data_IF_846520159725
#
_entry.id   IF_846520159725
#
_cell.length_a   1.000
_cell.length_b   1.000
_cell.length_c   1.000
_cell.angle_alpha   90.00
_cell.angle_beta   90.00
_cell.angle_gamma   90.00
#
_symmetry.space_group_name_H-M   'P 1'
#
loop_
_entity.id
_entity.type
_entity.pdbx_description
1 polymer ?
#
# COMPACT_ATOMS: atom_id res chain seq x y z
N UNK A 1 -8.71 10.47 -11.04
CA UNK A 1 -8.98 11.81 -10.53
C UNK A 1 -9.93 12.07 -11.17
N UNK A 2 -11.19 12.60 -10.86
CA UNK A 2 -12.77 12.87 -10.86
C UNK A 2 -12.69 14.55 -11.14
N UNK A 3 -13.22 14.89 -12.14
CA UNK A 3 -12.95 16.44 -11.92
C UNK A 3 -14.58 16.72 -12.00
N UNK A 4 -15.05 17.71 -10.74
CA UNK A 4 -16.16 18.34 -10.42
C UNK A 4 -16.40 19.68 -10.72
N UNK A 5 -14.96 20.09 -11.54
CA UNK A 5 -15.63 21.84 -11.91
C UNK A 5 -15.68 21.75 -13.18
N UNK A 6 -15.63 20.99 -14.09
CA UNK A 6 -16.39 20.46 -15.35
C UNK A 6 -17.86 20.96 -15.95
N UNK A 7 -18.44 20.83 -15.14
CA UNK A 7 -19.98 21.23 -14.90
C UNK A 7 -21.06 20.01 -16.05
N UNK A 8 -20.05 19.36 -16.82
CA UNK A 8 -20.39 18.66 -18.08
C UNK A 8 -20.59 16.96 -17.88
N UNK A 9 -19.82 16.97 -17.32
CA UNK A 9 -19.98 15.22 -16.48
C UNK A 9 -20.00 14.68 -15.35
N UNK A 10 -20.39 14.12 -15.17
CA UNK A 10 -21.06 12.87 -13.55
C UNK A 10 -20.19 12.09 -13.79
N UNK A 11 -19.65 12.52 -12.00
CA UNK A 11 -18.20 11.66 -11.49
C UNK A 11 -18.50 10.19 -11.55
N UNK A 12 -19.71 10.04 -11.06
CA UNK A 12 -20.36 8.32 -11.26
C UNK A 12 -20.13 8.04 -12.70
N UNK A 13 -20.67 8.55 -13.78
CA UNK A 13 -20.38 7.73 -14.89
C UNK A 13 -18.76 7.22 -15.76
N UNK A 14 -17.85 8.69 -15.10
CA UNK A 14 -16.14 8.73 -15.34
C UNK A 14 -15.99 7.72 -14.22
N UNK A 15 -16.26 7.16 -13.29
CA UNK A 15 -15.98 5.85 -12.27
C UNK A 15 -15.91 4.85 -12.86
N UNK A 16 -17.34 4.42 -13.40
CA UNK A 16 -17.78 3.27 -14.48
C UNK A 16 -17.07 3.02 -15.33
N UNK A 17 -16.94 3.73 -16.06
CA UNK A 17 -16.16 4.04 -17.41
C UNK A 17 -14.39 3.60 -17.01
N UNK A 18 -14.08 4.33 -16.03
CA UNK A 18 -12.64 3.39 -15.59
C UNK A 18 -12.67 2.16 -15.12
N UNK A 19 -13.91 1.86 -14.66
CA UNK A 19 -13.68 0.47 -13.89
C UNK A 19 -13.88 -0.99 -15.44
N UNK A 20 -14.82 0.09 -16.22
CA UNK A 20 -14.94 -1.15 -17.26
C UNK A 20 -13.26 -1.03 -18.17
N UNK A 21 -12.37 0.36 -18.23
CA UNK A 21 -11.40 0.31 -18.62
C UNK A 21 -10.33 -0.40 -18.14
N UNK A 22 -10.32 -0.52 -16.53
CA UNK A 22 -9.42 -1.42 -15.93
C UNK A 22 -9.82 -2.86 -16.19
N UNK A 23 -10.91 -3.22 -16.41
CA UNK A 23 -11.54 -4.59 -16.70
C UNK A 23 -11.23 -5.21 -18.11
N UNK A 24 -11.45 -4.45 -19.10
CA UNK A 24 -10.54 -4.93 -20.45
C UNK A 24 -9.41 -4.59 -20.64
N UNK A 25 -8.52 -3.66 -19.77
CA UNK A 25 -7.16 -4.05 -19.71
C UNK A 25 -6.33 -5.07 -19.41
N UNK A 26 -7.12 -5.55 -18.34
CA UNK A 26 -7.10 -7.13 -17.77
C UNK A 26 -7.10 -7.95 -18.32
N UNK A 27 -8.37 -7.82 -19.13
CA UNK A 27 -8.84 -8.92 -19.92
C UNK A 27 -7.46 -9.26 -20.96
N UNK A 28 -7.23 -7.92 -21.87
CA UNK A 28 -6.02 -8.03 -22.83
C UNK A 28 -4.73 -8.61 -22.14
N UNK A 29 -4.16 -8.31 -21.20
CA UNK A 29 -3.21 -9.43 -20.18
C UNK A 29 -3.20 -10.22 -20.02
N UNK A 30 -4.59 -11.36 -19.81
CA UNK A 30 -5.02 -12.74 -19.93
C UNK A 30 -5.00 -13.00 -21.28
N UNK A 31 -5.40 -12.99 -21.85
CA UNK A 31 -5.33 -13.07 -23.52
C UNK A 31 -3.99 -13.39 -23.89
N UNK A 32 -3.10 -12.00 -23.88
CA UNK A 32 -2.35 -12.10 -24.54
C UNK A 32 -0.76 -12.90 -23.57
N UNK A 33 -1.19 -13.26 -22.01
CA UNK A 33 -0.76 -14.36 -21.11
C UNK A 33 -0.75 -15.64 -21.80
N UNK A 34 -2.04 -15.93 -21.96
CA UNK A 34 -2.70 -16.98 -22.78
C UNK A 34 -2.24 -17.33 -24.27
N UNK A 35 -1.88 -16.59 -24.98
CA UNK A 35 -1.60 -16.78 -26.05
C UNK A 35 0.05 -17.20 -26.17
N UNK A 36 0.99 -16.40 -25.26
CA UNK A 36 2.02 -16.66 -24.90
C UNK A 36 2.43 -18.05 -24.37
N UNK A 37 1.57 -18.58 -23.64
CA UNK A 37 1.58 -19.58 -22.34
C UNK A 37 1.26 -20.89 -23.50
N UNK A 38 0.05 -20.64 -23.94
CA UNK A 38 -0.32 -21.32 -25.08
C UNK A 38 1.21 -22.06 -26.38
N UNK A 39 1.82 -20.92 -26.70
CA UNK A 39 2.15 -21.46 -27.64
C UNK A 39 3.74 -22.29 -26.69
N UNK A 40 3.86 -22.17 -25.75
CA UNK A 40 4.86 -22.65 -25.01
C UNK A 40 4.48 -24.08 -24.55
N UNK A 41 3.53 -24.14 -23.59
CA UNK A 41 2.70 -25.14 -23.67
C UNK A 41 2.54 -26.55 -24.84
N UNK A 42 2.56 -26.34 -25.95
CA UNK A 42 2.54 -26.86 -27.62
C UNK A 42 4.23 -27.33 -27.61
N UNK A 43 5.23 -26.67 -26.89
CA UNK A 43 6.62 -27.25 -27.13
C UNK A 43 6.96 -28.15 -26.20
N UNK A 44 6.02 -28.58 -25.16
CA UNK A 44 6.59 -29.89 -24.27
C UNK A 44 6.57 -29.39 -22.49
N UNK A 45 6.42 -28.02 -22.42
CA UNK A 45 7.01 -27.21 -20.84
C UNK A 45 5.41 -27.81 -20.33
N UNK A 46 5.95 -28.74 -19.07
CA UNK A 46 4.54 -28.80 -18.30
C UNK A 46 4.04 -27.98 -17.15
N UNK A 47 4.54 -27.36 -16.92
CA UNK A 47 4.05 -26.13 -16.20
C UNK A 47 2.97 -25.09 -16.78
N UNK A 48 4.00 -24.75 -18.30
CA UNK A 48 3.05 -23.74 -18.85
C UNK A 48 1.90 -25.03 -19.44
N UNK A 49 1.78 -26.13 -19.49
CA UNK A 49 0.35 -26.91 -19.87
C UNK A 49 -0.70 -26.49 -19.07
N UNK A 50 -0.17 -26.89 -16.82
CA UNK A 50 -0.71 -26.30 -16.28
C UNK A 50 -1.90 -25.21 -16.06
N UNK A 51 -1.09 -24.00 -16.40
CA UNK A 51 -1.65 -22.68 -16.64
C UNK A 51 -2.12 -22.41 -17.84
N UNK A 52 -2.66 -23.10 -18.70
CA UNK A 52 -3.28 -22.65 -19.87
C UNK A 52 -5.26 -22.97 -19.11
N UNK A 53 -5.37 -23.93 -18.73
CA UNK A 53 -6.95 -24.03 -18.00
C UNK A 53 -7.22 -22.48 -17.55
N UNK A 54 -6.36 -22.13 -16.02
CA UNK A 54 -6.65 -20.90 -15.44
C UNK A 54 -6.32 -19.69 -15.61
N UNK A 55 -5.95 -19.73 -17.33
CA UNK A 55 -5.92 -19.09 -17.86
C UNK A 55 -7.13 -18.63 -18.88
N UNK A 56 -7.83 -19.58 -18.94
CA UNK A 56 -8.84 -19.86 -19.72
C UNK A 56 -10.24 -19.25 -18.88
N UNK A 57 -10.68 -19.99 -17.49
CA UNK A 57 -11.19 -19.37 -16.36
C UNK A 57 -11.30 -18.24 -16.35
N UNK A 58 -9.76 -18.15 -16.34
CA UNK A 58 -9.66 -15.91 -16.24
C UNK A 58 -10.46 -15.43 -16.73
N UNK A 59 -10.29 -15.67 -18.45
CA UNK A 59 -10.55 -14.88 -19.42
C UNK A 59 -12.26 -15.26 -19.72
N UNK A 60 -12.67 -16.26 -19.37
CA UNK A 60 -14.33 -16.22 -19.34
C UNK A 60 -14.58 -15.37 -18.16
N UNK A 61 -14.40 -15.80 -17.13
CA UNK A 61 -15.00 -14.47 -16.08
C UNK A 61 -14.52 -13.04 -16.24
N UNK A 62 -13.60 -12.35 -16.92
CA UNK A 62 -13.83 -11.18 -17.69
C UNK A 62 -14.76 -11.13 -18.37
N UNK A 63 -14.66 -11.93 -19.46
CA UNK A 63 -15.67 -11.44 -20.02
C UNK A 63 -17.14 -12.00 -19.97
N UNK A 64 -17.27 -12.18 -18.93
CA UNK A 64 -18.57 -11.93 -17.99
C UNK A 64 -18.97 -10.72 -17.45
N UNK A 65 -17.71 -9.78 -17.38
CA UNK A 65 -18.10 -8.15 -17.05
C UNK A 65 -17.50 -8.45 -15.50
N UNK A 66 -16.93 -9.70 -15.02
CA UNK A 66 -16.47 -9.59 -13.70
C UNK A 66 -15.02 -9.27 -13.27
N UNK A 67 -15.05 -8.34 -12.44
CA UNK A 67 -14.05 -8.23 -12.12
C UNK A 67 -13.00 -9.24 -11.39
N UNK A 68 -11.41 -9.09 -11.80
CA UNK A 68 -10.41 -10.20 -10.87
C UNK A 68 -10.35 -10.02 -9.40
N UNK A 69 -11.26 -8.63 -8.85
CA UNK A 69 -11.13 -8.78 -7.70
C UNK A 69 -12.29 -9.93 -6.66
N UNK A 70 -13.06 -10.07 -7.79
CA UNK A 70 -14.09 -10.65 -7.25
C UNK A 70 -13.84 -12.36 -7.82
N UNK A 71 -12.40 -13.33 -7.83
CA UNK A 71 -12.06 -14.26 -8.39
C UNK A 71 -11.46 -14.73 -7.30
N UNK A 72 -11.73 -16.29 -6.75
CA UNK A 72 -11.93 -16.34 -5.29
C UNK A 72 -10.66 -17.94 -5.34
N UNK A 73 -9.92 -17.95 -6.33
CA UNK A 73 -8.49 -18.84 -6.72
C UNK A 73 -7.26 -17.89 -6.41
N UNK A 74 -6.31 -18.58 -6.20
CA UNK A 74 -4.95 -17.55 -6.30
C UNK A 74 -4.70 -17.29 -7.76
N UNK A 75 -4.14 -15.63 -8.04
CA UNK A 75 -3.95 -15.44 -9.53
C UNK A 75 -2.48 -16.01 -9.40
N UNK A 76 -2.15 -16.45 -11.35
CA UNK A 76 -0.75 -16.38 -11.79
C UNK A 76 0.18 -15.30 -11.15
N UNK A 77 1.47 -15.18 -10.67
CA UNK A 77 1.91 -14.12 -9.18
C UNK A 77 2.35 -13.30 -10.96
N UNK A 78 2.93 -13.82 -12.11
CA UNK A 78 2.92 -12.19 -13.41
C UNK A 78 2.23 -12.05 -13.88
N UNK A 79 0.89 -12.33 -13.39
CA UNK A 79 -0.47 -11.06 -14.56
C UNK A 79 -0.46 -9.90 -14.17
N UNK A 80 0.13 -9.56 -12.42
CA UNK A 80 -0.23 -7.95 -11.62
C UNK A 80 -1.73 -7.31 -12.62
N UNK A 81 -3.07 -7.51 -12.01
CA UNK A 81 -4.19 -7.37 -12.10
C UNK A 81 -3.99 -6.19 -11.92
N UNK A 82 -5.40 -5.13 -12.33
CA UNK A 82 -5.50 -3.54 -12.17
C UNK A 82 -6.45 -3.54 -11.13
N UNK A 83 -7.45 -4.22 -11.82
CA UNK A 83 -8.61 -4.76 -10.88
C UNK A 83 -8.98 -5.00 -9.40
N UNK A 84 -7.78 -5.88 -9.32
CA UNK A 84 -7.40 -6.44 -7.80
C UNK A 84 -6.63 -5.25 -6.99
N UNK A 85 -6.43 -4.20 -7.41
CA UNK A 85 -5.16 -2.95 -6.52
C UNK A 85 -6.87 -2.10 -6.20
N UNK A 86 -6.30 -1.63 -4.93
CA UNK A 86 -7.20 -1.17 -4.03
C UNK A 86 -7.46 0.27 -4.77
N UNK A 87 -8.90 0.99 -4.90
CA UNK A 87 -9.01 2.16 -5.75
C UNK A 87 -9.51 3.16 -4.62
N UNK A 88 -9.07 4.49 -4.65
CA UNK A 88 -9.31 5.18 -4.27
C UNK A 88 -9.72 6.50 -4.78
N UNK A 89 -10.67 7.02 -4.53
CA UNK A 89 -11.64 7.72 -5.59
C UNK A 89 -11.48 8.90 -4.33
N UNK A 90 -11.11 10.14 -5.42
CA UNK A 90 -10.89 11.78 -4.97
C UNK A 90 -11.87 12.39 -6.25
N UNK A 91 -12.86 13.75 -5.97
CA UNK A 91 -13.52 14.42 -6.24
C UNK A 91 -12.37 15.40 -5.99
N UNK A 92 -12.20 15.94 -7.31
CA UNK A 92 -11.56 17.48 -7.19
C UNK A 92 -12.46 18.64 -7.53
N UNK A 93 -12.75 19.34 -6.52
CA UNK A 93 -13.53 20.58 -6.87
C UNK A 93 -14.60 20.97 -5.17
N UNK A 94 -15.80 21.48 -5.01
CA UNK A 94 -15.68 21.97 -3.64
C UNK A 94 -16.52 21.77 -2.72
N UNK A 95 -17.18 20.32 -3.28
CA UNK A 95 -17.30 19.24 -2.54
C UNK A 95 -16.55 18.04 -2.23
N UNK A 96 -15.29 18.08 -2.80
CA UNK A 96 -13.86 17.27 -2.23
C UNK A 96 -12.86 17.91 -2.21
N UNK A 97 -11.48 17.37 -2.75
CA UNK A 97 -10.54 17.95 -2.60
C UNK A 97 -10.30 19.26 -3.89
N UNK A 98 -10.05 20.41 -3.29
CA UNK A 98 -9.80 21.91 -4.35
C UNK A 98 -8.39 21.91 -4.87
N UNK A 99 -7.90 20.95 -5.73
CA UNK A 99 -6.38 20.69 -5.80
C UNK A 99 -6.20 21.84 -6.68
N UNK A 100 -6.65 22.66 -7.00
CA UNK A 100 -6.42 24.16 -8.08
C UNK A 100 -5.71 24.56 -6.43
N UNK A 101 -7.16 25.37 -5.48
CA UNK A 101 -6.54 26.07 -4.06
C UNK A 101 -5.26 25.34 -3.76
N UNK A 102 -4.97 23.58 -3.48
CA UNK A 102 -4.05 23.88 -2.69
C UNK A 102 -2.61 23.72 -3.35
N UNK A 103 -2.77 23.43 -4.76
CA UNK A 103 -1.49 23.95 -5.09
C UNK A 103 -1.21 25.38 -5.64
N UNK A 104 -1.69 26.30 -5.31
CA UNK A 104 -1.54 27.61 -4.92
C UNK A 104 -0.79 28.08 -4.03
N UNK A 105 -1.45 27.25 -2.55
CA UNK A 105 -1.00 27.61 -1.33
C UNK A 105 -0.05 26.81 -1.34
N UNK A 106 0.49 25.99 -1.59
CA UNK A 106 2.13 25.43 -1.83
C UNK A 106 2.92 26.56 -1.94
N UNK A 107 3.14 27.27 -2.94
CA UNK A 107 3.55 28.60 -3.35
C UNK A 107 3.79 29.46 -2.05
N UNK A 108 2.92 29.29 -1.09
CA UNK A 108 2.90 30.66 -0.01
C UNK A 108 3.52 29.85 0.95
N UNK A 109 4.09 31.07 1.90
CA UNK A 109 4.51 30.43 3.36
C UNK A 109 3.48 29.68 3.94
N UNK A 110 4.09 28.78 5.19
CA UNK A 110 3.05 28.07 5.67
C UNK A 110 2.41 28.74 6.66
N UNK A 111 2.69 29.91 7.41
CA UNK A 111 1.39 31.14 7.94
C UNK A 111 0.71 31.91 7.24
N UNK A 112 0.88 32.13 6.04
CA UNK A 112 -0.36 32.93 5.02
C UNK A 112 -0.71 31.33 4.78
N UNK A 113 -0.70 30.68 3.90
CA UNK A 113 -1.40 29.42 3.77
C UNK A 113 -2.19 28.82 4.58
N UNK A 114 -2.03 28.85 6.14
CA UNK A 114 -2.68 28.47 7.47
C UNK A 114 -3.61 29.28 7.78
N UNK A 115 -3.57 31.07 6.78
CA UNK A 115 -4.61 31.73 7.60
C UNK A 115 -5.75 31.61 6.26
N UNK A 116 -5.27 31.37 4.89
CA UNK A 116 -6.13 31.14 3.77
C UNK A 116 -6.93 29.75 4.19
N UNK A 117 -6.26 28.57 4.70
CA UNK A 117 -7.41 27.81 5.27
C UNK A 117 -8.34 28.05 6.30
N UNK A 118 -8.28 29.25 7.09
CA UNK A 118 -8.89 29.57 7.90
C UNK A 118 -8.50 28.55 9.49
N UNK A 119 -7.37 28.27 9.21
CA UNK A 119 -6.84 27.43 10.76
C UNK A 119 -6.51 26.09 10.65
N UNK A 120 -7.40 25.50 9.62
CA UNK A 120 -7.67 24.46 9.04
C UNK A 120 -6.17 23.76 8.42
N UNK A 121 -6.42 21.95 8.58
CA UNK A 121 -4.94 21.48 8.41
C UNK A 121 -5.35 21.11 6.44
N UNK A 122 -4.10 20.99 5.55
CA UNK A 122 -4.05 20.99 4.44
C UNK A 122 -5.10 19.44 4.27
N UNK A 123 -6.00 19.80 2.86
CA UNK A 123 -6.39 19.03 2.49
C UNK A 123 -5.87 17.42 2.14
N UNK A 124 -4.64 17.60 1.49
CA UNK A 124 -4.13 16.71 1.14
C UNK A 124 -3.21 15.92 2.38
N UNK A 125 -2.97 16.69 3.23
CA UNK A 125 -3.18 15.49 4.68
C UNK A 125 -4.03 14.56 4.87
N UNK A 126 -5.32 14.63 4.58
CA UNK A 126 -6.43 14.10 4.86
C UNK A 126 -6.45 13.09 3.63
N UNK A 127 -5.78 12.93 2.33
CA UNK A 127 -6.15 12.38 0.97
C UNK A 127 -4.50 11.22 1.34
N UNK A 128 -3.68 11.94 1.72
CA UNK A 128 -2.70 10.43 2.24
C UNK A 128 -2.97 9.95 3.39
N UNK A 129 -3.61 10.04 4.29
CA UNK A 129 -4.07 9.07 5.44
C UNK A 129 -5.11 8.23 5.06
N UNK A 130 -5.87 8.97 3.61
CA UNK A 130 -7.13 7.93 3.34
C UNK A 130 -6.42 6.87 2.27
N UNK A 131 -4.89 7.42 1.72
CA UNK A 131 -4.37 6.23 1.20
C UNK A 131 -4.23 5.37 2.03
N UNK A 132 -3.30 5.31 3.33
CA UNK A 132 -2.92 4.58 3.84
C UNK A 132 -3.86 3.77 4.66
N UNK A 133 -4.73 4.13 4.63
CA UNK A 133 -6.08 3.19 5.08
C UNK A 133 -6.28 2.80 3.80
N UNK A 134 -6.57 3.27 2.65
CA UNK A 134 -6.94 2.22 1.72
C UNK A 134 -6.00 1.08 1.56
N UNK A 135 -4.29 0.71 1.69
CA UNK A 135 -3.85 0.15 1.34
C UNK A 135 -3.85 -0.52 2.66
N UNK A 136 -3.75 -0.33 3.87
CA UNK A 136 -4.18 -1.08 5.20
C UNK A 136 -2.64 -0.89 5.74
N UNK A 137 -2.31 0.67 5.27
CA UNK A 137 -0.71 0.75 5.48
C UNK A 137 -0.68 0.69 7.59
N UNK A 138 -0.07 0.55 8.76
CA UNK A 138 0.84 0.89 9.64
C UNK A 138 2.23 1.60 9.30
N UNK A 139 2.40 2.43 10.94
CA UNK A 139 3.53 3.01 10.67
C UNK A 139 4.06 2.25 11.98
N UNK A 140 5.80 1.91 11.69
CA UNK A 140 6.52 1.59 12.33
C UNK A 140 7.58 2.63 12.38
N UNK A 141 8.63 2.60 13.36
CA UNK A 141 9.42 3.02 13.64
C UNK A 141 10.92 2.35 14.07
N UNK A 142 12.23 2.91 13.59
CA UNK A 142 13.43 3.19 13.87
C UNK A 142 13.86 3.87 14.49
N UNK A 143 14.74 3.88 15.92
CA UNK A 143 14.99 5.19 16.46
C UNK A 143 16.73 4.83 17.69
N UNK A 144 17.50 5.40 16.80
CA UNK A 144 18.77 5.12 17.12
C UNK A 144 19.50 6.49 17.43
N UNK A 145 20.68 6.74 18.18
CA UNK A 145 21.29 7.49 17.84
C UNK A 145 21.46 8.76 16.67
N UNK A 146 21.73 7.95 15.65
CA UNK A 146 22.20 9.16 14.91
C UNK A 146 20.41 9.66 13.51
N UNK A 147 19.93 8.61 13.93
CA UNK A 147 18.98 8.83 12.98
C UNK A 147 16.82 8.18 13.67
N UNK A 148 16.21 9.03 13.51
CA UNK A 148 14.48 8.48 13.84
C UNK A 148 13.93 8.58 12.39
N UNK A 149 13.86 7.31 12.19
CA UNK A 149 13.08 6.88 11.20
C UNK A 149 11.57 6.63 10.88
N UNK A 150 10.15 6.97 10.38
CA UNK A 150 9.19 6.23 10.30
C UNK A 150 9.26 4.91 8.51
N UNK A 151 8.52 4.36 8.95
CA UNK A 151 8.63 3.11 7.97
C UNK A 151 7.07 2.78 7.85
N UNK A 152 6.45 3.20 6.20
CA UNK A 152 5.31 2.12 6.30
C UNK A 152 5.26 0.74 5.79
N UNK A 153 4.48 -0.03 6.67
CA UNK A 153 4.30 -1.42 6.86
C UNK A 153 2.81 -2.15 6.53
N UNK A 154 2.36 -2.88 5.65
CA UNK A 154 0.90 -3.63 5.97
C UNK A 154 0.67 -4.13 6.66
N UNK A 155 -0.64 -3.57 7.61
CA UNK A 155 -1.26 -4.97 8.73
C UNK A 155 -1.02 -6.50 8.60
N UNK A 156 -0.59 -6.50 9.37
CA UNK A 156 -0.12 -7.93 10.02
C UNK A 156 0.55 -8.51 9.36
N UNK A 157 1.85 -7.84 8.58
CA UNK A 157 2.71 -8.47 8.22
C UNK A 157 4.01 -8.35 9.52
N UNK A 158 5.03 -8.97 9.78
CA UNK A 158 5.75 -9.23 11.07
C UNK A 158 7.10 -8.62 10.87
N UNK A 159 7.76 -8.79 11.54
CA UNK A 159 9.28 -7.93 12.60
C UNK A 159 10.14 -8.48 11.06
N UNK A 160 10.00 -10.05 10.46
CA UNK A 160 11.07 -10.14 9.02
C UNK A 160 10.54 -9.73 8.61
N UNK A 161 9.45 -8.94 8.02
CA UNK A 161 8.62 -8.13 6.71
C UNK A 161 9.31 -6.42 7.34
N UNK A 162 9.13 -6.04 8.36
CA UNK A 162 9.35 -4.73 8.40
C UNK A 162 11.05 -5.03 8.49
N UNK A 163 11.62 -5.66 9.18
CA UNK A 163 13.35 -5.47 8.51
C UNK A 163 13.72 -5.57 7.26
N UNK A 164 12.77 -6.66 6.51
CA UNK A 164 13.10 -6.14 5.06
C UNK A 164 12.80 -4.87 4.41
N UNK A 165 11.71 -4.38 4.73
CA UNK A 165 11.71 -3.03 4.67
C UNK A 165 12.68 -2.23 4.60
N UNK A 166 13.28 -2.53 6.09
CA UNK A 166 14.36 -1.32 6.54
C UNK A 166 15.23 -1.45 5.17
N UNK A 167 15.72 -3.02 5.23
CA UNK A 167 17.06 -3.94 4.24
C UNK A 167 16.96 -4.69 4.05
N UNK A 168 17.44 -5.76 2.94
CA UNK A 168 17.27 -6.93 2.94
C UNK A 168 18.85 -7.60 3.89
N UNK A 169 19.35 -7.19 4.19
CA UNK A 169 20.22 -7.61 4.98
C UNK A 169 20.09 -7.94 6.67
N UNK A 170 19.36 -6.65 6.73
CA UNK A 170 18.60 -6.81 8.24
C UNK A 170 17.71 -8.09 8.07
N UNK A 171 16.99 -7.82 7.46
CA UNK A 171 16.27 -9.35 7.27
C UNK A 171 16.86 -10.48 7.14
N UNK A 172 17.98 -10.66 6.43
CA UNK A 172 19.08 -12.08 5.84
C UNK A 172 19.28 -12.83 7.37
N UNK A 173 19.85 -11.17 7.86
CA UNK A 173 20.53 -11.34 9.58
C UNK A 173 19.94 -11.69 10.36
N UNK A 174 18.78 -10.83 10.52
CA UNK A 174 18.14 -11.52 11.61
C UNK A 174 17.97 -12.57 12.53
N UNK A 175 18.13 -12.16 13.77
CA UNK A 175 18.21 -12.34 14.77
C UNK A 175 16.95 -12.39 16.06
N UNK A 176 16.63 -11.65 16.36
CA UNK A 176 15.67 -11.06 16.80
C UNK A 176 15.11 -9.15 17.20
N UNK A 177 14.01 -8.75 17.66
CA UNK A 177 13.39 -7.64 17.48
C UNK A 177 13.22 -7.18 18.70
N UNK A 178 14.02 -6.16 19.31
CA UNK A 178 13.55 -5.46 20.59
C UNK A 178 12.28 -4.08 20.41
N UNK A 179 10.64 -4.54 20.85
CA UNK A 179 10.34 -3.62 20.78
C UNK A 179 9.66 -2.95 21.40
N UNK A 180 9.05 -1.78 21.56
CA UNK A 180 8.45 -0.71 22.37
C UNK A 180 7.72 0.08 22.13
N UNK A 181 6.43 0.70 22.23
CA UNK A 181 5.89 1.30 22.11
C UNK A 181 6.43 2.77 22.14
N UNK A 182 5.99 3.88 20.91
CA UNK A 182 6.71 4.88 20.35
C UNK A 182 6.21 5.70 21.83
N UNK A 183 5.46 5.60 22.42
CA UNK A 183 4.77 6.89 23.72
C UNK A 183 5.22 6.57 24.58
N UNK A 184 5.70 5.21 25.01
CA UNK A 184 6.40 4.34 26.23
C UNK A 184 8.22 4.83 25.77
N UNK A 185 8.23 5.06 24.88
CA UNK A 185 9.57 5.12 24.64
C UNK A 185 9.70 6.17 24.66
N UNK A 186 9.16 7.51 24.44
CA UNK A 186 8.72 9.02 24.87
C UNK A 186 8.69 9.11 25.78
N UNK A 187 8.04 8.80 27.17
CA UNK A 187 7.44 8.97 28.19
C UNK A 187 8.91 8.30 29.45
N UNK A 188 9.57 7.17 28.73
CA UNK A 188 10.65 6.94 29.25
C UNK A 188 11.89 7.95 29.34
N UNK A 189 11.90 8.14 27.89
CA UNK A 189 13.35 9.21 27.63
C UNK A 189 14.17 8.66 27.29
N UNK A 190 14.04 7.26 26.85
CA UNK A 190 15.07 6.56 25.98
C UNK A 190 15.11 4.81 25.69
N UNK A 191 15.57 4.21 25.11
CA UNK A 191 15.69 2.60 25.30
C UNK A 191 15.97 2.09 26.46
N UNK A 192 17.00 2.66 26.96
CA UNK A 192 17.78 1.95 28.48
C UNK A 192 16.45 2.41 29.45
N UNK A 193 16.00 3.23 29.45
CA UNK A 193 15.04 3.78 30.81
C UNK A 193 13.55 2.86 30.30
N UNK A 194 13.03 2.58 29.16
CA UNK A 194 12.35 1.77 28.64
C UNK A 194 12.33 0.52 28.73
N UNK A 195 13.38 -0.16 28.79
CA UNK A 195 13.99 -1.46 29.09
C UNK A 195 14.12 -1.74 30.64
N UNK A 196 14.32 -0.96 31.36
CA UNK A 196 14.07 -0.31 32.99
C UNK A 196 12.79 -0.76 33.37
N UNK A 197 12.12 0.08 33.04
CA UNK A 197 10.71 -0.25 32.99
C UNK A 197 9.53 -1.13 32.73
N UNK A 198 10.63 -1.84 32.25
CA UNK A 198 9.71 -3.21 31.96
C UNK A 198 8.83 -3.12 30.12
N UNK A 199 9.33 -2.12 29.69
CA UNK A 199 8.40 -1.53 28.79
C UNK A 199 8.92 -2.05 27.27
N UNK A 200 9.91 -2.57 27.41
CA UNK A 200 10.72 -3.31 26.36
C UNK A 200 10.07 -4.75 25.79
N UNK A 201 9.75 -5.56 25.04
CA UNK A 201 9.71 -6.71 24.49
C UNK A 201 10.73 -7.12 23.54
N UNK A 202 10.94 -8.38 23.74
CA UNK A 202 11.97 -8.80 22.94
C UNK A 202 11.08 -10.17 22.10
N UNK A 203 11.10 -9.74 20.94
CA UNK A 203 10.09 -10.64 19.94
C UNK A 203 11.28 -11.31 18.89
N UNK A 204 10.70 -12.31 17.92
CA UNK A 204 11.01 -12.82 17.21
C UNK A 204 10.61 -12.67 16.04
N UNK A 205 11.10 -13.32 14.61
CA UNK A 205 10.36 -13.11 13.29
C UNK A 205 9.41 -13.15 12.73
N UNK A 206 8.32 -13.92 13.59
CA UNK A 206 6.55 -13.96 13.37
C UNK A 206 6.04 -12.88 14.53
N UNK A 207 6.61 -12.31 14.80
CA UNK A 207 6.16 -11.11 15.64
C UNK A 207 5.23 -10.10 14.56
N UNK A 208 3.83 -9.80 15.07
CA UNK A 208 3.26 -9.01 13.89
C UNK A 208 3.32 -7.65 14.59
N UNK A 209 3.56 -6.72 13.78
CA UNK A 209 4.13 -5.79 13.96
C UNK A 209 2.85 -4.79 13.97
N UNK A 210 2.52 -3.73 15.11
CA UNK A 210 1.86 -2.97 15.27
C UNK A 210 1.94 -1.89 15.22
N UNK A 211 1.02 -0.96 14.72
CA UNK A 211 0.86 0.67 14.44
C UNK A 211 1.72 1.55 15.93
N UNK A 212 2.90 2.05 15.75
CA UNK A 212 3.65 2.83 16.31
C UNK A 212 4.22 2.46 17.05
N UNK A 213 4.49 0.80 16.57
CA UNK A 213 5.70 0.37 17.63
C UNK A 213 7.36 0.83 17.03
N UNK A 214 8.12 0.95 18.26
CA UNK A 214 9.78 1.27 17.76
C UNK A 214 10.22 -0.10 17.69
N UNK A 215 11.40 -0.06 16.73
CA UNK A 215 11.83 -1.37 16.33
C UNK A 215 13.66 -1.36 16.67
N UNK A 216 13.92 -2.57 17.21
CA UNK A 216 15.23 -2.05 17.11
C UNK A 216 15.85 -3.62 16.62
N UNK A 217 16.06 -3.89 15.23
CA UNK A 217 16.40 -5.21 14.85
C UNK A 217 17.94 -5.68 15.02
N UNK A 218 18.45 -6.72 15.93
CA UNK A 218 19.45 -7.28 16.15
C UNK A 218 19.32 -8.62 15.06
N UNK A 219 20.38 -7.89 14.64
CA UNK A 219 21.32 -8.91 13.12
C UNK A 219 22.77 -9.07 12.94
N UNK A 220 22.64 -10.33 12.50
CA UNK A 220 24.33 -10.56 12.14
C UNK A 220 24.23 -10.76 10.54
N UNK A 221 25.53 -10.14 9.99
CA UNK A 221 25.73 -10.38 8.31
C UNK A 221 26.53 -10.80 8.36
#
# INVERSE_FOLDING_TARGET
MLDGFSGTRVPADDLETLKLELLVADRDHVERRLERVGKQAKSGDTRFKAEVPDLERLLAHLDAGRSLAEWEDELPPELEPLTTKPLLELVNGAEGVDLQLEAELVELPPEEAAEFRGGGESALGGVVRRFAETLDLITFFTAGEKETRAWPLRRGRTAIDAAETIHSDIARGFIRCEVVRWDDLVEAGGHAEAARAGKQRLEGKTYVVEDGDVLNVRFNV
#
